data_IF_739337867839
#
_entry.id   IF_739337867839
#
_cell.length_a   1.000
_cell.length_b   1.000
_cell.length_c   1.000
_cell.angle_alpha   90.00
_cell.angle_beta   90.00
_cell.angle_gamma   90.00
#
_symmetry.space_group_name_H-M   'P 1'
#
loop_
_entity.id
_entity.type
_entity.pdbx_description
1 polymer ?
#
# COMPACT_ATOMS: atom_id res chain seq x y z
N UNK A 1 13.53 13.38 1.27
CA UNK A 1 12.46 12.89 0.36
C UNK A 1 11.63 11.96 1.27
N UNK A 2 9.92 12.24 1.11
CA UNK A 2 8.81 11.69 1.57
C UNK A 2 8.87 9.97 1.36
N UNK A 3 9.13 9.04 2.09
CA UNK A 3 8.74 7.42 2.14
C UNK A 3 7.74 7.09 1.70
N UNK A 4 7.39 5.90 0.66
CA UNK A 4 6.52 5.27 0.60
C UNK A 4 6.37 4.32 1.63
N UNK A 5 5.15 3.96 2.47
CA UNK A 5 4.48 2.68 3.42
C UNK A 5 4.16 2.28 3.09
N UNK A 6 4.58 0.92 3.18
CA UNK A 6 3.56 0.07 3.06
C UNK A 6 3.31 -0.95 4.10
N UNK A 7 1.79 -0.79 4.53
CA UNK A 7 1.28 -2.02 5.56
C UNK A 7 0.49 -3.22 4.78
N UNK A 8 1.37 -4.14 4.68
CA UNK A 8 0.77 -5.72 4.45
C UNK A 8 0.29 -6.64 5.88
N UNK A 9 -0.67 -7.43 5.54
CA UNK A 9 -1.00 -8.44 6.12
C UNK A 9 -2.32 -9.17 5.32
N UNK A 10 -2.51 -10.50 6.70
CA UNK A 10 -3.07 -11.06 5.77
C UNK A 10 -4.48 -10.34 6.69
N UNK A 11 -5.98 -10.94 5.67
CA UNK A 11 -7.12 -10.64 6.02
C UNK A 11 -7.81 -10.87 7.52
N UNK A 12 -8.50 -10.01 8.35
CA UNK A 12 -8.51 -9.82 9.49
C UNK A 12 -7.13 -9.41 10.31
N UNK A 13 -6.37 -8.47 10.11
CA UNK A 13 -5.05 -8.30 10.79
C UNK A 13 -5.05 -7.05 11.29
N UNK A 14 -5.95 -6.37 11.02
CA UNK A 14 -6.41 -4.98 11.54
C UNK A 14 -5.48 -4.07 10.47
N UNK A 15 -5.05 -4.45 9.29
CA UNK A 15 -3.64 -3.49 8.62
C UNK A 15 -4.38 -2.10 8.13
N UNK A 16 -5.61 -2.63 7.40
CA UNK A 16 -6.70 -1.50 7.02
C UNK A 16 -7.00 -0.11 8.26
N UNK A 17 -7.33 -0.62 8.94
CA UNK A 17 -7.85 0.59 10.30
C UNK A 17 -6.52 0.70 10.83
N UNK A 18 -5.43 0.23 11.04
CA UNK A 18 -4.05 0.87 11.63
C UNK A 18 -3.21 1.83 10.64
N UNK A 19 -3.58 1.53 8.99
CA UNK A 19 -3.51 2.40 7.43
C UNK A 19 -4.49 3.49 8.32
N UNK A 20 -5.38 3.50 8.37
CA UNK A 20 -6.30 4.96 8.58
C UNK A 20 -5.24 5.35 9.87
N UNK A 21 -5.26 5.02 11.20
CA UNK A 21 -5.03 5.48 12.09
C UNK A 21 -3.64 6.58 11.80
N UNK A 22 -3.13 5.26 10.96
CA UNK A 22 -1.77 6.64 10.57
C UNK A 22 -1.61 7.22 9.62
N UNK A 23 -2.51 7.20 8.18
CA UNK A 23 -2.66 8.07 7.57
C UNK A 23 -3.12 9.62 8.52
N UNK A 24 -4.25 9.44 9.42
CA UNK A 24 -4.60 10.58 9.96
C UNK A 24 -3.53 11.56 10.93
N UNK A 25 -2.25 10.13 11.88
CA UNK A 25 -0.87 10.69 12.37
C UNK A 25 -0.03 11.18 11.52
N UNK A 26 0.16 10.78 9.81
CA UNK A 26 1.21 11.21 8.91
C UNK A 26 0.37 12.19 7.99
N UNK A 27 -0.56 12.85 7.50
CA UNK A 27 -1.20 13.73 7.29
C UNK A 27 -1.14 12.80 5.48
N UNK A 28 -1.48 11.86 5.54
CA UNK A 28 -1.32 10.64 4.26
C UNK A 28 -2.55 10.71 3.78
N UNK A 29 -2.24 9.51 2.63
CA UNK A 29 -3.58 9.46 1.98
C UNK A 29 -3.31 7.95 1.62
N UNK A 30 -4.19 7.16 1.46
CA UNK A 30 -4.31 5.45 1.19
C UNK A 30 -4.05 5.76 0.16
N UNK A 31 -3.60 4.38 -0.54
CA UNK A 31 -3.51 3.34 -2.08
C UNK A 31 -4.03 1.77 -1.62
N UNK A 32 -5.21 1.63 -1.65
CA UNK A 32 -5.65 0.53 -1.74
C UNK A 32 -4.76 -0.78 -2.84
N UNK A 33 -4.44 -1.56 -2.07
CA UNK A 33 -3.32 -2.96 -2.31
C UNK A 33 -4.48 -3.91 -2.59
N UNK A 34 -5.63 -4.40 -2.52
CA UNK A 34 -6.75 -5.13 -2.61
C UNK A 34 -7.27 -5.37 -4.33
N UNK A 35 -7.32 -6.28 -4.91
CA UNK A 35 -8.03 -6.63 -6.30
C UNK A 35 -9.22 -7.03 -6.29
N UNK A 36 -9.80 -6.71 -5.32
CA UNK A 36 -11.02 -7.02 -5.37
C UNK A 36 -12.01 -5.99 -4.97
N UNK A 37 -11.69 -4.73 -3.71
CA UNK A 37 -11.78 -3.18 -3.47
C UNK A 37 -11.94 -2.35 -4.20
N UNK A 38 -11.62 -2.75 -5.51
CA UNK A 38 -10.95 -1.58 -6.71
C UNK A 38 -12.53 -2.35 -7.61
N UNK A 39 -13.45 -2.61 -7.86
CA UNK A 39 -14.56 -2.67 -8.74
C UNK A 39 -15.44 -2.27 -7.58
N UNK A 40 -16.55 -1.52 -8.36
CA UNK A 40 -17.59 -1.28 -7.66
C UNK A 40 -18.87 -1.73 -7.14
N UNK A 41 -19.23 -1.69 -6.62
CA UNK A 41 -20.44 -2.60 -5.89
C UNK A 41 -20.45 -3.74 -5.14
N UNK A 42 -18.71 -4.23 -5.20
CA UNK A 42 -18.30 -5.03 -4.45
C UNK A 42 -17.88 -4.53 -3.48
N UNK A 43 -18.91 -4.23 -1.67
CA UNK A 43 -18.82 -3.57 -0.87
C UNK A 43 -18.40 -4.41 0.47
N UNK A 44 -19.69 -5.06 0.66
CA UNK A 44 -19.44 -6.11 1.86
C UNK A 44 -18.84 -7.15 2.06
N UNK A 45 -18.87 -7.67 0.83
CA UNK A 45 -18.07 -8.82 0.45
C UNK A 45 -16.40 -8.88 0.41
N UNK A 46 -15.93 -7.53 0.22
CA UNK A 46 -14.50 -7.54 -0.06
C UNK A 46 -14.06 -6.69 1.33
N UNK A 47 -15.35 -5.93 2.12
CA UNK A 47 -15.10 -5.23 3.40
C UNK A 47 -14.42 -4.30 2.84
N UNK A 48 -14.81 -3.59 1.78
CA UNK A 48 -14.78 -2.03 1.71
C UNK A 48 -14.25 -1.14 2.77
N UNK A 49 -13.37 -0.85 2.46
CA UNK A 49 -13.44 0.71 3.78
C UNK A 49 -14.49 1.76 3.21
N UNK A 50 -15.39 2.18 4.85
CA UNK A 50 -16.58 2.76 4.44
C UNK A 50 -16.41 3.93 4.15
N UNK A 51 -17.42 4.34 3.61
CA UNK A 51 -17.81 5.94 2.35
C UNK A 51 -17.13 7.07 3.61
N UNK A 52 -17.79 7.08 5.00
CA UNK A 52 -17.07 7.89 6.47
C UNK A 52 -15.77 7.51 6.28
N UNK A 53 -14.98 6.90 6.43
CA UNK A 53 -13.50 6.69 6.47
C UNK A 53 -12.63 7.27 5.09
N UNK A 54 -13.32 7.08 4.17
CA UNK A 54 -13.08 7.23 3.00
C UNK A 54 -12.76 8.51 2.53
N UNK A 55 -13.86 9.65 2.91
CA UNK A 55 -13.83 11.08 3.11
C UNK A 55 -13.42 11.85 4.28
N UNK A 56 -12.56 10.92 5.47
CA UNK A 56 -12.14 11.69 6.03
C UNK A 56 -10.58 11.49 5.54
N UNK A 57 -10.24 10.25 4.88
CA UNK A 57 -8.91 10.18 4.63
C UNK A 57 -8.94 9.66 3.10
N UNK A 58 -8.73 10.50 2.14
CA UNK A 58 -8.70 9.81 1.08
C UNK A 58 -7.77 8.29 0.54
N UNK A 59 -8.87 7.73 -0.66
CA UNK A 59 -8.35 6.31 -0.75
C UNK A 59 -8.22 6.08 -1.79
N UNK A 60 -7.22 5.79 -2.57
CA UNK A 60 -6.97 5.64 -4.41
C UNK A 60 -6.96 4.00 -4.53
N UNK A 61 -7.67 3.93 -5.87
CA UNK A 61 -7.81 2.32 -6.06
C UNK A 61 -8.58 2.13 -5.78
N UNK A 62 -9.78 2.25 -4.91
CA UNK A 62 -11.45 1.82 -4.65
C UNK A 62 -12.25 1.95 -5.94
N UNK A 63 -12.97 1.52 -5.69
CA UNK A 63 -14.23 1.69 -6.92
C UNK A 63 -13.94 2.66 -7.86
N UNK A 64 -12.32 1.81 -8.40
CA UNK A 64 -12.24 2.88 -9.92
C UNK A 64 -12.73 2.39 -10.71
N UNK A 65 -12.97 0.54 -11.05
CA UNK A 65 -13.79 -0.35 -12.30
C UNK A 65 -15.01 -0.78 -11.96
N UNK A 66 -15.90 -1.12 -13.14
CA UNK A 66 -16.69 -1.47 -13.35
C UNK A 66 -16.65 -3.01 -13.28
N UNK A 67 -17.35 -3.70 -12.75
CA UNK A 67 -17.54 -5.56 -12.28
C UNK A 67 -16.60 -5.92 -13.70
N UNK A 68 -17.43 -5.58 -14.82
CA UNK A 68 -16.64 -6.03 -16.27
C UNK A 68 -15.62 -5.67 -16.99
N UNK A 69 -14.64 -4.51 -16.25
CA UNK A 69 -13.27 -4.24 -16.68
C UNK A 69 -12.22 -5.04 -16.01
N UNK A 70 -11.32 -5.12 -16.88
CA UNK A 70 -9.86 -6.22 -16.27
C UNK A 70 -9.07 -5.13 -15.98
N UNK A 71 -8.50 -6.27 -14.63
CA UNK A 71 -7.01 -5.21 -14.00
C UNK A 71 -6.01 -6.12 -13.39
N UNK A 72 -5.00 -5.52 -14.60
CA UNK A 72 -3.78 -6.84 -13.87
C UNK A 72 -2.70 -6.15 -13.04
N UNK A 73 -1.64 -6.89 -12.62
CA UNK A 73 -0.72 -6.24 -11.32
C UNK A 73 0.03 -5.12 -12.22
N UNK A 74 0.43 -5.88 -13.36
CA UNK A 74 0.49 -4.16 -14.06
C UNK A 74 0.37 -2.94 -14.29
N UNK A 75 -0.90 -3.00 -14.03
CA UNK A 75 -2.02 -1.79 -14.16
C UNK A 75 -2.10 -1.27 -12.66
N UNK A 76 -1.91 -2.52 -11.65
CA UNK A 76 -1.74 -1.61 -10.55
C UNK A 76 -0.60 -0.62 -10.25
N UNK A 77 0.91 -1.36 -10.99
CA UNK A 77 1.97 -1.08 -10.49
C UNK A 77 1.58 0.57 -10.98
N UNK A 78 1.49 0.89 -12.19
CA UNK A 78 1.39 2.15 -12.91
C UNK A 78 0.47 2.92 -12.22
N UNK A 79 -1.04 2.52 -12.02
CA UNK A 79 -1.97 3.60 -11.06
C UNK A 79 -1.12 4.02 -9.95
N UNK A 80 -0.49 2.72 -9.14
CA UNK A 80 0.39 3.14 -7.60
C UNK A 80 1.02 4.11 -7.90
N UNK A 81 2.14 3.71 -9.02
CA UNK A 81 3.52 4.91 -8.96
C UNK A 81 2.64 6.03 -9.68
N UNK A 82 1.89 6.40 -10.14
CA UNK A 82 1.12 7.80 -10.49
C UNK A 82 0.82 8.52 -9.17
N UNK A 83 0.03 8.03 -8.48
CA UNK A 83 -0.55 8.66 -6.81
C UNK A 83 0.73 8.67 -6.06
N UNK A 84 1.71 7.84 -6.23
CA UNK A 84 2.57 7.84 -4.82
C UNK A 84 3.26 9.31 -5.80
N UNK A 85 3.88 9.43 -6.78
CA UNK A 85 4.48 10.59 -7.42
C UNK A 85 3.76 11.78 -7.01
N UNK A 86 2.26 11.58 -7.56
CA UNK A 86 1.22 12.80 -7.14
C UNK A 86 1.60 13.04 -5.78
N UNK A 87 1.09 12.32 -4.89
CA UNK A 87 0.77 12.27 -3.71
C UNK A 87 2.58 13.33 -3.10
N UNK A 88 3.85 12.73 -3.33
CA UNK A 88 4.78 13.10 -2.72
C UNK A 88 5.12 14.74 -3.26
N UNK A 89 4.98 14.64 -4.57
CA UNK A 89 4.68 16.27 -5.29
C UNK A 89 3.98 17.29 -4.66
N UNK A 90 2.40 16.43 -3.87
CA UNK A 90 2.06 17.13 -2.72
C UNK A 90 2.46 17.67 -1.35
N UNK A 91 3.46 17.19 -0.98
CA UNK A 91 4.17 16.80 0.28
C UNK A 91 3.33 15.75 1.51
N UNK A 92 2.43 14.85 0.55
CA UNK A 92 2.20 14.03 1.49
C UNK A 92 2.56 12.53 1.55
N UNK A 93 2.42 11.71 2.42
CA UNK A 93 2.79 10.65 2.64
C UNK A 93 1.76 9.70 1.78
N UNK A 94 2.38 8.91 0.94
CA UNK A 94 1.58 7.82 0.33
C UNK A 94 2.01 6.41 1.17
N UNK A 95 0.61 6.28 2.10
CA UNK A 95 0.38 4.81 2.70
C UNK A 95 -0.23 3.78 1.34
N UNK A 96 0.67 2.48 1.17
CA UNK A 96 -0.17 1.48 0.72
C UNK A 96 -0.48 0.64 1.40
N UNK A 97 -1.83 -0.19 1.68
CA UNK A 97 -2.64 -0.65 2.02
C UNK A 97 -3.24 -2.10 1.57
N UNK A 98 -2.78 -3.50 1.76
CA UNK A 98 -3.26 -4.25 1.65
C UNK A 98 -3.12 -5.20 1.19
N UNK A 99 -3.78 -6.97 0.74
CA UNK A 99 -3.75 -8.49 1.36
C UNK A 99 -3.20 -8.71 -0.08
N UNK A 100 -3.36 -8.06 -1.28
CA UNK A 100 -2.99 -8.98 -2.82
C UNK A 100 -1.21 -8.72 -2.62
N UNK A 101 -0.29 -9.97 -2.23
CA UNK A 101 0.63 -10.10 -2.43
C UNK A 101 1.49 -9.93 -3.68
N UNK A 102 1.05 -9.84 -5.05
CA UNK A 102 1.54 -9.85 -5.66
C UNK A 102 1.62 -8.51 -6.41
N UNK A 103 0.65 -7.60 -6.13
CA UNK A 103 0.61 -6.51 -6.54
C UNK A 103 1.31 -5.91 -5.58
N UNK A 104 1.77 -6.50 -4.57
CA UNK A 104 3.64 -5.38 -3.59
C UNK A 104 4.32 -5.57 -4.08
N UNK A 105 4.57 -6.97 -4.31
CA UNK A 105 5.67 -7.42 -5.31
C UNK A 105 6.26 -6.57 -6.13
N UNK A 106 4.70 -6.78 -7.21
CA UNK A 106 5.25 -6.27 -8.52
C UNK A 106 5.96 -4.83 -8.19
N UNK A 107 5.31 -3.96 -7.85
CA UNK A 107 5.87 -2.71 -6.94
C UNK A 107 7.06 -2.52 -6.58
N UNK A 108 7.19 -3.78 -5.53
CA UNK A 108 8.68 -3.90 -5.44
C UNK A 108 10.07 -4.44 -5.98
N UNK A 109 10.01 -5.23 -6.65
CA UNK A 109 10.92 -6.75 -6.88
C UNK A 109 10.73 -5.99 -8.56
N UNK A 110 10.19 -5.68 -9.30
CA UNK A 110 10.16 -5.49 -10.89
C UNK A 110 9.64 -6.74 -11.10
N UNK A 111 8.91 -7.69 -10.43
CA UNK A 111 8.35 -9.07 -10.80
C UNK A 111 7.98 -9.11 -12.27
N UNK A 112 8.40 -9.44 -13.20
CA UNK A 112 8.08 -10.75 -14.43
C UNK A 112 6.39 -9.64 -14.87
N UNK A 113 5.66 -8.64 -14.02
CA UNK A 113 4.19 -8.15 -14.55
C UNK A 113 5.01 -7.31 -16.23
N UNK A 114 5.87 -7.00 -15.98
CA UNK A 114 6.42 -5.67 -17.04
C UNK A 114 6.01 -5.71 -18.50
N UNK A 115 5.66 -7.32 -18.53
CA UNK A 115 5.25 -7.58 -19.95
C UNK A 115 4.12 -7.69 -20.15
N UNK A 116 2.90 -6.21 -20.67
CA UNK A 116 1.98 -6.82 -21.29
C UNK A 116 1.38 -7.62 -22.07
N UNK A 117 0.50 -8.63 -21.87
CA UNK A 117 0.67 -9.60 -23.15
C UNK A 117 -0.61 -8.86 -24.06
N UNK A 118 -0.70 -9.58 -25.58
CA UNK A 118 -1.49 -8.86 -26.00
C UNK A 118 -2.58 -9.59 -26.11
N UNK A 119 -4.01 -9.60 -25.81
CA UNK A 119 -5.07 -9.81 -25.75
C UNK A 119 -5.43 -11.16 -26.92
N UNK A 120 -4.79 -10.65 -28.01
CA UNK A 120 -5.18 -11.61 -28.56
C UNK A 120 -3.98 -13.00 -29.01
N UNK A 121 -3.05 -13.16 -28.51
CA UNK A 121 -2.11 -13.52 -27.75
C UNK A 121 -2.51 -14.83 -26.36
N UNK A 122 -2.90 -13.74 -25.86
CA UNK A 122 -3.64 -14.63 -24.34
C UNK A 122 -4.78 -15.06 -24.72
N UNK A 123 -5.60 -14.62 -25.94
CA UNK A 123 -7.44 -15.72 -26.27
C UNK A 123 -6.72 -16.98 -26.93
N UNK A 124 -5.55 -16.83 -27.86
CA UNK A 124 -4.60 -18.09 -29.04
C UNK A 124 -4.54 -18.89 -27.78
N UNK A 125 -3.54 -18.52 -26.83
CA UNK A 125 -3.05 -19.70 -26.41
C UNK A 125 -4.18 -20.42 -24.88
N UNK A 126 -5.14 -19.56 -24.53
CA UNK A 126 -6.36 -20.33 -23.88
C UNK A 126 -7.40 -21.08 -25.05
N UNK A 127 -7.24 -21.20 -26.28
CA UNK A 127 -8.40 -21.65 -27.26
C UNK A 127 -7.24 -23.18 -27.31
N UNK A 128 -6.12 -22.83 -27.54
CA UNK A 128 -5.21 -24.25 -27.66
C UNK A 128 -5.21 -24.77 -26.15
N UNK A 129 -5.40 -24.43 -25.19
CA UNK A 129 -5.47 -24.83 -23.88
C UNK A 129 -6.73 -25.73 -24.12
N UNK A 130 -7.81 -25.55 -24.18
CA UNK A 130 -9.17 -25.69 -24.38
C UNK A 130 -9.56 -27.29 -25.63
N UNK A 131 -8.72 -26.43 -26.76
CA UNK A 131 -8.64 -27.70 -27.84
C UNK A 131 -7.47 -28.83 -27.23
N UNK A 132 -6.49 -28.76 -27.22
CA UNK A 132 -5.43 -29.50 -27.04
C UNK A 132 -5.09 -30.32 -24.92
N UNK A 133 -5.66 -29.77 -24.42
CA UNK A 133 -5.83 -29.69 -23.15
C UNK A 133 -3.96 -29.06 -22.49
N UNK A 134 -4.36 -29.05 -21.31
CA UNK A 134 -3.21 -28.31 -20.19
C UNK A 134 -1.86 -28.92 -20.19
N UNK A 135 -2.01 -30.34 -20.45
CA UNK A 135 -0.68 -31.35 -20.13
C UNK A 135 0.09 -31.06 -21.69
N UNK A 136 -0.61 -30.72 -22.76
CA UNK A 136 0.17 -30.84 -23.88
C UNK A 136 1.00 -29.39 -24.06
N UNK A 137 0.51 -28.48 -23.49
CA UNK A 137 0.65 -26.99 -23.43
C UNK A 137 1.28 -27.33 -22.33
N UNK A 138 1.30 -27.46 -21.06
CA UNK A 138 2.91 -27.75 -20.63
C UNK A 138 3.89 -28.50 -20.71
N UNK A 139 3.73 -29.78 -21.70
CA UNK A 139 5.11 -30.20 -22.48
C UNK A 139 5.78 -28.92 -23.21
N UNK A 140 5.22 -28.43 -23.80
CA UNK A 140 5.24 -26.92 -24.70
C UNK A 140 6.07 -26.18 -23.97
N UNK A 141 5.65 -25.69 -22.76
CA UNK A 141 6.53 -24.74 -22.03
C UNK A 141 7.54 -25.75 -21.31
N UNK A 142 7.84 -26.73 -21.15
CA UNK A 142 9.11 -27.67 -20.68
C UNK A 142 10.04 -27.21 -22.04
N UNK A 143 9.52 -27.56 -23.20
CA UNK A 143 10.82 -26.99 -24.39
C UNK A 143 11.33 -25.60 -24.46
N UNK A 144 10.14 -25.08 -24.42
CA UNK A 144 10.45 -23.52 -24.42
C UNK A 144 11.10 -22.63 -22.99
N UNK A 145 10.67 -23.14 -21.81
CA UNK A 145 11.17 -22.54 -20.81
C UNK A 145 11.20 -23.33 -19.55
N UNK A 146 12.08 -24.48 -19.72
CA UNK A 146 12.53 -25.34 -18.90
C UNK A 146 12.31 -25.26 -17.09
N UNK A 147 13.05 -23.74 -17.02
CA UNK A 147 13.43 -22.95 -15.57
C UNK A 147 11.58 -23.09 -15.06
N UNK A 148 10.85 -22.11 -15.74
CA UNK A 148 9.43 -22.17 -15.39
C UNK A 148 9.01 -22.97 -15.36
N UNK A 149 8.94 -24.48 -16.47
CA UNK A 149 8.18 -25.46 -16.16
C UNK A 149 8.50 -26.67 -15.02
N UNK A 150 9.51 -26.49 -14.63
CA UNK A 150 10.40 -27.11 -13.34
C UNK A 150 9.55 -26.49 -12.08
N UNK A 151 8.89 -24.83 -12.11
CA UNK A 151 8.42 -24.44 -10.92
C UNK A 151 6.99 -24.53 -11.26
N UNK A 152 6.25 -24.56 -11.85
CA UNK A 152 5.01 -24.49 -12.46
C UNK A 152 4.24 -26.25 -12.25
N UNK A 153 3.50 -26.26 -12.00
CA UNK A 153 2.52 -27.12 -11.80
C UNK A 153 1.94 -27.84 -12.82
N UNK A 154 2.24 -28.90 -13.54
CA UNK A 154 1.25 -29.27 -14.39
C UNK A 154 -0.40 -28.88 -14.78
N UNK A 155 -0.90 -28.63 -13.56
CA UNK A 155 -2.06 -28.37 -13.50
C UNK A 155 -2.50 -26.73 -12.74
N UNK A 156 -1.25 -25.68 -13.30
CA UNK A 156 -1.61 -24.42 -12.70
C UNK A 156 -1.81 -23.67 -14.49
N UNK A 157 -2.81 -23.50 -15.07
CA UNK A 157 -3.41 -23.72 -16.12
C UNK A 157 -2.92 -21.74 -15.99
N UNK A 158 -3.42 -20.85 -15.12
CA UNK A 158 -2.70 -19.24 -15.25
C UNK A 158 -1.36 -19.26 -15.40
N UNK A 159 -0.37 -19.97 -14.49
CA UNK A 159 0.90 -19.78 -15.01
C UNK A 159 1.52 -20.32 -15.89
N UNK A 160 1.09 -21.25 -16.89
CA UNK A 160 1.01 -22.28 -18.31
C UNK A 160 1.18 -21.16 -19.06
N UNK A 161 -0.37 -20.50 -19.21
CA UNK A 161 -0.55 -19.56 -19.76
C UNK A 161 0.24 -18.71 -20.54
N UNK A 162 0.22 -17.92 -19.09
CA UNK A 162 0.94 -16.35 -18.60
C UNK A 162 2.67 -16.79 -19.44
N UNK A 163 3.20 -18.20 -19.00
CA UNK A 163 4.71 -18.18 -19.56
C UNK A 163 4.50 -18.47 -21.16
N UNK A 164 3.83 -19.25 -21.58
CA UNK A 164 3.93 -19.32 -23.10
C UNK A 164 3.37 -18.36 -23.67
N UNK A 165 2.53 -17.94 -23.10
CA UNK A 165 1.99 -16.35 -23.69
C UNK A 165 3.20 -15.36 -24.13
N UNK A 166 3.71 -15.01 -23.16
CA UNK A 166 5.40 -14.19 -22.79
C UNK A 166 5.93 -15.05 -23.80
N UNK A 167 6.25 -16.04 -24.30
CA UNK A 167 7.38 -16.68 -25.29
C UNK A 167 6.62 -16.42 -26.68
N UNK A 168 5.39 -16.64 -26.69
CA UNK A 168 4.96 -15.90 -28.21
C UNK A 168 4.90 -14.47 -28.38
N UNK A 169 4.80 -14.09 -27.52
CA UNK A 169 4.97 -12.78 -27.89
C UNK A 169 6.17 -11.80 -28.04
N UNK A 170 7.51 -12.62 -27.04
CA UNK A 170 8.69 -12.04 -27.06
C UNK A 170 9.32 -12.67 -27.72
N UNK A 171 9.42 -13.76 -28.46
CA UNK A 171 10.17 -14.75 -28.56
C UNK A 171 11.56 -14.82 -27.50
N UNK A 172 11.59 -15.12 -26.06
CA UNK A 172 12.24 -15.23 -24.76
C UNK A 172 11.58 -15.53 -24.04
N UNK A 173 11.81 -16.49 -23.00
CA UNK A 173 11.54 -17.58 -21.37
C UNK A 173 10.90 -16.41 -21.29
N UNK A 174 10.24 -16.80 -19.94
CA UNK A 174 9.74 -16.19 -19.06
C UNK A 174 11.08 -15.65 -18.06
N UNK A 175 11.64 -17.30 -17.35
CA UNK A 175 12.48 -16.92 -16.97
C UNK A 175 13.79 -16.48 -17.19
N UNK A 176 14.49 -15.69 -18.43
CA UNK A 176 15.25 -15.05 -18.52
C UNK A 176 14.97 -13.71 -18.69
N UNK A 177 13.59 -13.23 -18.52
CA UNK A 177 12.98 -11.76 -18.05
C UNK A 177 12.92 -11.33 -17.22
N UNK A 178 12.47 -12.71 -15.51
CA UNK A 178 12.81 -12.49 -14.25
C UNK A 178 14.70 -12.41 -14.12
N UNK A 179 15.46 -12.99 -14.41
CA UNK A 179 16.74 -13.15 -14.45
C UNK A 179 17.40 -12.14 -15.15
N UNK A 180 16.95 -10.88 -15.61
CA UNK A 180 17.96 -9.90 -16.21
C UNK A 180 17.15 -7.98 -16.19
N UNK A 181 16.18 -8.71 -15.13
CA UNK A 181 15.44 -7.18 -14.52
C UNK A 181 15.70 -7.13 -12.95
N UNK A 182 17.03 -6.31 -12.52
CA UNK A 182 17.12 -5.75 -11.54
C UNK A 182 15.85 -5.34 -11.14
N UNK A 183 16.09 -5.37 -9.44
CA UNK A 183 14.53 -4.37 -8.87
C UNK A 183 14.60 -3.05 -8.92
N UNK A 184 13.91 -2.34 -9.27
CA UNK A 184 13.42 -1.17 -9.73
C UNK A 184 13.87 -0.23 -8.23
N UNK A 185 14.75 0.70 -9.44
CA UNK A 185 15.31 2.09 -8.17
C UNK A 185 14.30 3.05 -8.21
N UNK A 186 13.59 3.50 -7.26
CA UNK A 186 12.82 4.50 -6.74
C UNK A 186 13.51 5.66 -6.41
N UNK A 187 13.00 6.82 -6.82
CA UNK A 187 13.46 8.14 -6.47
C UNK A 187 12.96 8.17 -4.79
N UNK A 188 12.50 7.41 -4.01
CA UNK A 188 11.83 7.67 -2.69
C UNK A 188 12.20 6.35 -1.88
N UNK A 189 12.33 6.50 -1.13
CA UNK A 189 12.76 5.00 0.22
C UNK A 189 11.24 4.62 0.44
N UNK A 190 10.97 3.04 0.53
CA UNK A 190 10.35 2.56 0.81
C UNK A 190 10.38 1.26 2.31
N UNK A 191 9.11 1.36 3.07
CA UNK A 191 9.71 1.00 4.08
C UNK A 191 8.03 0.07 4.42
N UNK A 192 8.36 -1.50 4.36
CA UNK A 192 7.78 -2.18 4.27
C UNK A 192 7.57 -3.22 5.87
N UNK A 193 6.25 -2.58 6.08
CA UNK A 193 5.39 -3.89 7.37
C UNK A 193 4.79 -4.34 6.98
N UNK A 194 4.80 -5.57 8.19
CA UNK A 194 3.69 -6.69 7.60
C UNK A 194 3.17 -6.85 9.49
N UNK A 195 1.69 -6.86 9.16
CA UNK A 195 0.91 -7.15 10.77
C UNK A 195 0.63 -8.21 10.42
N UNK A 196 1.28 -9.41 11.63
CA UNK A 196 1.34 -10.30 11.79
C UNK A 196 0.18 -10.97 13.37
N UNK A 197 -0.84 -11.94 12.93
CA UNK A 197 -1.29 -12.53 14.12
C UNK A 197 -1.24 -13.62 14.41
N UNK A 198 -1.66 -14.15 15.58
CA UNK A 198 -1.61 -15.69 15.87
C UNK A 198 -2.83 -15.99 14.97
N UNK A 199 -2.58 -17.20 14.66
CA UNK A 199 -3.67 -18.04 13.53
C UNK A 199 -4.66 -18.40 13.78
N UNK A 200 -4.83 -18.49 15.60
CA UNK A 200 -6.25 -19.01 15.88
C UNK A 200 -6.99 -18.11 16.14
N UNK A 201 -6.55 -16.70 16.52
CA UNK A 201 -7.06 -15.42 16.61
C UNK A 201 -7.73 -15.06 15.09
N UNK A 202 -6.60 -15.36 14.06
CA UNK A 202 -6.59 -15.16 12.82
C UNK A 202 -8.12 -15.69 12.45
N UNK A 203 -8.02 -17.05 12.99
CA UNK A 203 -9.15 -17.46 11.78
C UNK A 203 -10.77 -17.61 12.87
N UNK A 204 -10.23 -17.19 14.20
CA UNK A 204 -11.62 -16.63 14.47
C UNK A 204 -12.23 -15.48 14.19
N UNK A 205 -11.24 -14.54 14.31
CA UNK A 205 -12.02 -13.10 13.57
C UNK A 205 -12.45 -13.47 12.28
N UNK A 206 -11.98 -14.56 11.30
CA UNK A 206 -12.45 -14.84 10.07
C UNK A 206 -13.70 -15.06 9.97
N UNK A 207 -14.14 -16.02 10.99
CA UNK A 207 -15.21 -16.28 11.16
C UNK A 207 -16.35 -15.69 11.36
N UNK A 208 -15.97 -14.88 12.63
CA UNK A 208 -16.75 -13.74 12.81
C UNK A 208 -17.21 -12.90 11.69
N UNK A 209 -16.09 -12.40 10.86
CA UNK A 209 -16.48 -11.47 9.99
C UNK A 209 -17.49 -12.21 8.80
N UNK A 210 -16.94 -13.45 8.74
CA UNK A 210 -17.82 -13.79 7.61
C UNK A 210 -19.84 -13.86 7.91
N UNK A 211 -20.00 -14.24 9.53
CA UNK A 211 -20.93 -14.44 10.21
C UNK A 211 -21.57 -12.51 10.15
N UNK A 212 -20.71 -11.63 10.16
CA UNK A 212 -21.64 -10.04 10.12
C UNK A 212 -21.64 -9.54 8.98
N UNK A 213 -20.71 -9.96 7.79
CA UNK A 213 -20.91 -9.43 6.27
C UNK A 213 -22.35 -9.80 5.88
N UNK A 214 -23.06 -11.47 6.59
CA UNK A 214 -23.94 -12.05 5.85
C UNK A 214 -25.24 -11.26 6.93
N UNK A 215 -24.99 -11.12 7.66
CA UNK A 215 -26.06 -10.00 8.55
C UNK A 215 -26.24 -8.79 7.83
N UNK A 216 -25.26 -8.07 7.58
CA UNK A 216 -25.30 -6.59 6.92
C UNK A 216 -25.69 -6.68 5.56
N UNK A 217 -26.22 -8.06 5.10
CA UNK A 217 -26.86 -8.23 3.81
C UNK A 217 -26.01 -7.94 2.55
N UNK A 218 -24.95 -9.54 2.42
CA UNK A 218 -23.96 -9.48 1.58
C UNK A 218 -24.74 -10.20 0.46
N UNK A 219 -25.71 -11.08 0.37
CA UNK A 219 -26.42 -11.71 -0.18
C UNK A 219 -27.10 -10.95 -1.46
N UNK A 220 -27.96 -9.56 -0.36
CA UNK A 220 -28.44 -8.93 -1.19
C UNK A 220 -27.63 -8.13 -2.03
N UNK A 221 -26.29 -7.61 -1.37
CA UNK A 221 -25.15 -7.04 -2.25
C UNK A 221 -25.31 -7.66 -3.89
N UNK A 222 -25.19 -9.42 -3.69
CA UNK A 222 -25.26 -9.94 -4.61
C UNK A 222 -26.04 -10.15 -5.67
N UNK A 223 -27.45 -10.22 -4.98
CA UNK A 223 -28.63 -9.60 -5.81
C UNK A 223 -28.65 -8.35 -6.81
N UNK A 224 -28.31 -7.17 -5.78
CA UNK A 224 -27.96 -6.02 -6.35
C UNK A 224 -26.86 -5.96 -7.42
N UNK A 225 -26.27 -6.37 -7.50
CA UNK A 225 -25.31 -6.60 -8.75
C UNK A 225 -25.50 -7.22 -9.72
N UNK A 226 -26.05 -8.54 -10.04
CA UNK A 226 -26.69 -9.17 -10.91
C UNK A 226 -28.14 -8.62 -11.43
N UNK A 227 -28.70 -7.65 -10.41
CA UNK A 227 -29.81 -7.28 -10.94
C UNK A 227 -29.56 -6.18 -11.70
N UNK A 228 -28.13 -5.66 -12.02
CA UNK A 228 -27.95 -4.58 -12.88
C UNK A 228 -27.47 -5.10 -14.37
N UNK A 229 -27.43 -6.23 -14.39
CA UNK A 229 -27.17 -6.85 -15.55
C UNK A 229 -25.22 -7.74 -15.43
N UNK A 230 -25.03 -7.61 -14.61
CA UNK A 230 -23.18 -8.13 -14.95
C UNK A 230 -23.62 -9.80 -14.39
N UNK A 231 -22.70 -10.20 -15.51
CA UNK A 231 -22.29 -11.76 -15.65
C UNK A 231 -21.78 -12.40 -14.51
N UNK A 232 -22.10 -13.63 -14.11
CA UNK A 232 -21.89 -14.56 -12.77
C UNK A 232 -20.56 -15.14 -13.48
N UNK A 233 -20.60 -14.95 -14.32
CA UNK A 233 -19.03 -15.30 -15.51
C UNK A 233 -17.60 -14.32 -14.84
N UNK A 234 -18.39 -13.18 -14.70
CA UNK A 234 -16.78 -12.23 -14.64
C UNK A 234 -15.98 -12.27 -13.12
N UNK A 235 -14.84 -11.98 -13.43
CA UNK A 235 -13.52 -12.28 -12.76
C UNK A 235 -14.29 -11.72 -11.13
N UNK A 236 -15.07 -10.46 -10.45
CA UNK A 236 -15.57 -10.55 -9.00
C UNK A 236 -16.34 -11.66 -8.36
N UNK A 237 -17.06 -11.93 -9.32
CA UNK A 237 -18.13 -13.25 -8.71
C UNK A 237 -17.39 -14.51 -8.64
N UNK A 238 -16.22 -14.70 -9.31
CA UNK A 238 -15.41 -15.86 -9.05
C UNK A 238 -14.19 -15.72 -7.50
N UNK A 239 -14.38 -14.72 -6.69
CA UNK A 239 -13.72 -14.82 -6.13
C UNK A 239 -14.61 -15.11 -4.58
N UNK A 240 -13.76 -15.40 -3.60
CA UNK A 240 -14.32 -16.13 -2.01
C UNK A 240 -15.41 -15.46 -1.80
N UNK A 241 -16.47 -16.11 -1.63
CA UNK A 241 -17.68 -15.28 -0.88
C UNK A 241 -18.50 -15.42 -2.22
N UNK A 242 -18.40 -14.36 -3.29
CA UNK A 242 -19.24 -14.37 -4.19
C UNK A 242 -19.74 -15.56 -4.78
N UNK A 243 -18.81 -16.18 -5.29
CA UNK A 243 -18.84 -17.20 -5.41
C UNK A 243 -19.82 -18.73 -5.04
N UNK A 244 -19.66 -18.18 -3.72
CA UNK A 244 -20.29 -19.27 -3.29
C UNK A 244 -21.91 -19.03 -2.76
N UNK A 245 -22.19 -17.91 -2.60
CA UNK A 245 -23.59 -17.05 -2.66
C UNK A 245 -23.85 -17.05 -4.36
N UNK A 246 -23.15 -17.06 -5.16
CA UNK A 246 -23.72 -17.03 -6.59
C UNK A 246 -24.39 -18.18 -6.60
N UNK A 247 -23.68 -19.31 -5.84
CA UNK A 247 -23.92 -21.00 -6.11
C UNK A 247 -25.39 -21.01 -5.50
N UNK A 248 -25.46 -20.71 -4.05
CA UNK A 248 -26.47 -20.30 -3.14
C UNK A 248 -27.85 -20.07 -4.25
N UNK A 249 -27.63 -19.20 -4.89
CA UNK A 249 -28.81 -18.20 -5.83
C UNK A 249 -29.04 -18.91 -6.61
N UNK A 250 -27.84 -20.03 -7.02
CA UNK A 250 -28.44 -20.69 -8.37
C UNK A 250 -28.91 -22.62 -7.98
N UNK A 251 -29.09 -22.42 -6.34
CA UNK A 251 -29.67 -23.25 -5.32
C UNK A 251 -28.97 -24.60 -5.82
N UNK A 252 -27.85 -24.08 -5.75
CA UNK A 252 -26.77 -25.83 -5.71
C UNK A 252 -26.28 -26.19 -4.33
N UNK A 253 -26.28 -25.02 -3.18
CA UNK A 253 -26.09 -24.73 -2.14
C UNK A 253 -27.01 -24.36 -1.12
N UNK A 254 -27.40 -24.94 -0.28
CA UNK A 254 -28.08 -24.19 1.06
C UNK A 254 -27.09 -23.06 1.68
N UNK A 255 -27.48 -22.04 2.06
CA UNK A 255 -27.44 -20.57 2.57
C UNK A 255 -26.09 -21.28 3.85
N UNK A 256 -26.18 -22.37 5.05
CA UNK A 256 -25.25 -22.72 5.63
C UNK A 256 -24.27 -23.54 5.36
N UNK A 257 -24.26 -24.21 4.59
CA UNK A 257 -23.21 -24.70 3.37
C UNK A 257 -22.59 -23.59 2.61
N UNK A 258 -23.18 -22.69 1.94
CA UNK A 258 -22.15 -21.30 1.28
C UNK A 258 -21.11 -20.99 2.58
N UNK A 259 -21.97 -20.43 3.71
CA UNK A 259 -21.27 -19.73 4.83
C UNK A 259 -19.98 -20.46 5.28
N UNK A 260 -20.26 -22.01 5.72
CA UNK A 260 -19.08 -22.65 5.78
C UNK A 260 -17.86 -22.60 4.73
N UNK A 261 -18.46 -22.87 4.21
CA UNK A 261 -17.46 -22.63 2.66
C UNK A 261 -16.85 -21.68 2.65
N UNK A 262 -16.95 -20.42 2.51
CA UNK A 262 -17.13 -18.95 2.72
C UNK A 262 -15.85 -18.77 3.48
N UNK A 263 -15.97 -19.37 4.87
CA UNK A 263 -15.27 -19.55 6.06
C UNK A 263 -14.09 -20.10 6.13
N UNK A 264 -14.30 -21.62 5.27
CA UNK A 264 -13.39 -22.48 4.94
C UNK A 264 -12.21 -21.55 4.15
N UNK A 265 -12.73 -21.43 2.83
CA UNK A 265 -11.94 -20.58 1.76
C UNK A 265 -11.10 -19.50 1.85
N UNK A 266 -11.97 -18.46 2.76
CA UNK A 266 -11.02 -17.43 3.57
C UNK A 266 -9.90 -17.78 4.22
N UNK A 267 -10.02 -18.62 5.61
CA UNK A 267 -8.98 -19.48 6.32
C UNK A 267 -7.68 -19.57 5.50
N UNK A 268 -8.47 -20.51 4.35
CA UNK A 268 -6.89 -21.23 3.11
C UNK A 268 -6.47 -19.90 2.22
N UNK A 269 -7.27 -18.60 2.20
CA UNK A 269 -6.43 -17.42 1.55
C UNK A 269 -5.78 -16.87 2.63
N UNK A 270 -6.02 -16.76 3.73
CA UNK A 270 -5.09 -16.33 4.98
C UNK A 270 -3.95 -16.81 4.93
N UNK A 271 -4.05 -18.07 5.09
CA UNK A 271 -2.96 -19.24 5.23
C UNK A 271 -2.00 -19.13 3.86
N UNK A 272 -2.36 -19.00 2.48
CA UNK A 272 -1.88 -18.37 1.43
C UNK A 272 -1.06 -17.02 1.74
N UNK A 273 -1.51 -15.78 1.93
CA UNK A 273 -1.23 -14.50 2.55
C UNK A 273 -0.09 -14.51 3.44
N UNK A 274 -0.26 -15.31 4.63
CA UNK A 274 0.86 -15.42 5.63
C UNK A 274 2.25 -16.37 4.92
N UNK A 275 1.98 -17.37 3.60
CA UNK A 275 3.05 -17.83 3.16
C UNK A 275 3.87 -17.25 2.54
N UNK A 276 3.03 -15.80 1.93
CA UNK A 276 3.59 -15.05 1.35
C UNK A 276 4.40 -13.84 1.67
N UNK A 277 3.47 -13.49 2.52
CA UNK A 277 4.13 -12.33 3.40
C UNK A 277 5.41 -12.66 4.25
N UNK A 278 5.62 -13.99 4.36
CA UNK A 278 7.03 -14.37 5.37
C UNK A 278 8.54 -14.42 4.08
N UNK A 279 8.38 -14.68 2.75
CA UNK A 279 8.93 -15.13 1.84
C UNK A 279 9.30 -13.13 1.61
N UNK A 280 8.96 -12.01 2.01
CA UNK A 280 9.30 -10.65 2.11
C UNK A 280 10.34 -10.28 2.73
N UNK A 281 11.55 -10.07 1.58
CA UNK A 281 12.80 -9.42 1.96
C UNK A 281 12.76 -8.31 2.56
N UNK A 282 13.45 -7.72 3.63
CA UNK A 282 14.08 -6.37 4.37
C UNK A 282 12.35 -6.05 4.69
N UNK A 283 11.45 -6.67 5.10
CA UNK A 283 9.90 -6.14 5.61
C UNK A 283 10.25 -6.36 6.99
N UNK A 284 9.35 -5.05 8.16
CA UNK A 284 9.57 -5.88 9.52
C UNK A 284 8.56 -6.32 9.80
N UNK A 285 8.19 -7.05 10.70
CA UNK A 285 6.99 -7.38 11.06
C UNK A 285 6.16 -7.04 12.46
N UNK A 286 5.27 -6.83 12.46
CA UNK A 286 4.55 -6.68 13.69
C UNK A 286 3.54 -7.54 13.98
N UNK A 287 3.82 -7.75 15.40
CA UNK A 287 2.88 -9.23 16.14
C UNK A 287 1.74 -8.31 16.87
N UNK A 288 0.73 -8.58 16.17
CA UNK A 288 -0.85 -7.86 16.84
C UNK A 288 -0.86 -9.00 17.36
N UNK A 289 -1.76 -8.77 18.71
CA UNK A 289 -2.54 -9.41 19.71
C UNK A 289 -4.14 -8.76 19.48
N UNK A 290 -4.95 -9.62 20.50
CA UNK A 290 -6.48 -9.29 20.76
C UNK A 290 -6.28 -7.75 21.58
N UNK A 291 -5.48 -7.08 22.22
CA UNK A 291 -5.70 -6.15 23.19
C UNK A 291 -4.88 -5.00 22.14
N UNK A 292 -4.45 -5.45 21.09
CA UNK A 292 -4.00 -4.25 20.48
C UNK A 292 -5.45 -3.34 19.50
N UNK A 293 -5.37 -2.39 19.50
CA UNK A 293 -6.06 -1.30 18.74
C UNK A 293 -5.10 -0.44 17.51
N UNK A 294 -6.18 0.19 16.32
CA UNK A 294 -5.31 0.59 15.70
C UNK A 294 -4.31 1.96 16.05
N UNK A 295 -4.38 2.44 17.20
CA UNK A 295 -3.88 3.71 17.28
C UNK A 295 -2.56 2.68 18.22
N UNK A 296 -2.10 1.44 18.77
CA UNK A 296 -1.04 1.39 19.36
C UNK A 296 -0.75 0.32 18.39
N UNK A 297 -0.70 -0.10 17.32
CA UNK A 297 -0.65 -0.98 16.02
C UNK A 297 0.53 0.16 15.17
N UNK A 298 -0.64 1.62 14.79
CA UNK A 298 0.49 2.55 14.48
C UNK A 298 1.52 2.96 15.02
N UNK A 299 1.38 3.08 15.99
CA UNK A 299 2.80 3.46 17.24
C UNK A 299 3.90 2.80 17.04
N UNK A 300 3.75 1.23 17.27
CA UNK A 300 4.42 0.30 16.73
C UNK A 300 5.69 0.07 15.05
N UNK A 301 4.10 0.88 14.30
CA UNK A 301 4.57 1.50 12.76
C UNK A 301 6.22 2.55 13.11
N UNK A 302 5.66 3.44 13.71
CA UNK A 302 6.14 4.55 13.66
C UNK A 302 7.69 4.79 14.34
N UNK A 303 7.57 3.49 15.26
CA UNK A 303 8.87 3.49 16.32
C UNK A 303 9.68 2.33 15.08
N UNK A 304 9.13 1.97 14.26
CA UNK A 304 10.23 1.10 13.79
C UNK A 304 10.41 1.42 12.13
N UNK A 305 10.12 3.09 11.95
CA UNK A 305 10.73 3.70 11.11
C UNK A 305 12.14 4.35 11.37
N UNK A 306 12.70 4.47 9.96
CA UNK A 306 14.23 5.30 10.62
C UNK A 306 13.68 6.56 11.64
N UNK A 307 14.39 6.72 12.37
CA UNK A 307 14.17 8.11 13.17
C UNK A 307 13.89 9.00 12.71
N UNK A 308 15.27 9.44 11.51
CA UNK A 308 15.35 10.34 10.72
C UNK A 308 13.88 10.57 9.46
N UNK A 309 13.21 9.41 8.84
CA UNK A 309 12.21 9.31 8.95
C UNK A 309 10.94 9.52 9.35
N UNK A 310 11.05 8.96 11.20
CA UNK A 310 9.75 9.08 11.50
C UNK A 310 9.49 10.56 11.95
N UNK A 311 10.23 11.37 12.16
CA UNK A 311 10.70 12.36 12.99
C UNK A 311 10.17 13.85 11.50
N UNK A 312 10.80 13.70 10.46
CA UNK A 312 10.69 14.36 9.73
C UNK A 312 8.93 14.28 8.84
N UNK A 313 8.29 13.21 9.02
CA UNK A 313 6.98 12.65 8.68
C UNK A 313 5.87 13.34 9.59
N UNK A 314 6.45 13.03 11.31
CA UNK A 314 6.12 14.27 12.20
C UNK A 314 5.69 15.59 12.35
N UNK A 315 7.12 16.24 11.92
CA UNK A 315 7.42 17.72 11.82
C UNK A 315 6.54 17.98 10.35
N UNK A 316 6.38 17.41 9.96
CA UNK A 316 5.55 17.84 8.40
C UNK A 316 4.44 17.53 8.53
N UNK A 317 3.51 16.86 9.47
CA UNK A 317 2.26 16.72 10.25
C UNK A 317 1.62 17.59 11.26
N UNK A 318 3.08 18.38 11.81
CA UNK A 318 2.77 19.60 12.17
C UNK A 318 3.11 20.61 11.54
N UNK A 319 2.78 20.61 9.99
CA UNK A 319 2.86 21.61 9.39
C UNK A 319 1.44 22.39 8.75
N UNK A 320 0.74 20.94 8.95
CA UNK A 320 -0.88 21.20 8.17
C UNK A 320 -1.85 21.18 9.25
N UNK A 321 -1.87 21.38 10.72
CA UNK A 321 -3.04 21.48 11.45
C UNK A 321 -3.62 22.65 11.41
N UNK A 322 -3.49 23.54 10.34
CA UNK A 322 -4.69 24.91 10.75
C UNK A 322 -4.80 24.89 8.74
N UNK A 323 -6.26 24.10 8.77
CA UNK A 323 -6.99 24.47 7.83
C UNK A 323 -7.76 26.18 7.73
N UNK A 324 -6.77 27.31 7.86
CA UNK A 324 -7.47 28.63 7.47
C UNK A 324 -7.25 29.20 6.22
N UNK A 325 -7.62 29.02 5.15
CA UNK A 325 -8.06 29.93 4.51
C UNK A 325 -7.19 30.87 4.07
N UNK A 326 -6.65 30.37 2.81
CA UNK A 326 -5.56 30.97 1.80
C UNK A 326 -5.94 30.96 0.52
N UNK A 327 -6.74 32.20 0.70
CA UNK A 327 -6.66 32.70 -0.96
C UNK A 327 -5.35 33.25 -1.64
N UNK A 328 -5.71 32.79 -2.86
CA UNK A 328 -4.06 32.43 -3.80
C UNK A 328 -3.89 34.09 -4.14
N UNK A 329 -2.83 34.69 -2.86
CA UNK A 329 -2.08 36.08 -3.08
C UNK A 329 -1.51 35.82 -1.81
N UNK A 330 0.24 35.21 -2.21
CA UNK A 330 1.47 35.76 -0.77
C UNK A 330 1.86 34.35 -0.45
N UNK A 331 2.75 33.91 -0.83
CA UNK A 331 3.55 32.49 -0.76
C UNK A 331 3.68 33.17 1.15
N UNK A 332 3.53 32.65 1.78
CA UNK A 332 3.89 32.11 2.91
C UNK A 332 5.39 32.42 3.33
N UNK A 333 5.50 33.28 3.86
CA UNK A 333 7.15 33.44 4.17
C UNK A 333 8.05 31.84 4.53
N UNK A 334 7.55 31.36 5.35
CA UNK A 334 7.58 30.02 6.11
C UNK A 334 7.50 28.87 4.51
N UNK A 335 6.83 28.68 4.64
CA UNK A 335 6.16 27.56 2.65
C UNK A 335 7.83 28.12 2.04
N UNK A 336 7.89 29.60 1.72
CA UNK A 336 9.08 29.88 0.75
C UNK A 336 10.97 29.43 1.81
N UNK A 337 10.33 29.35 2.74
CA UNK A 337 11.62 29.02 3.15
C UNK A 337 12.27 27.64 3.20
N UNK A 338 10.75 26.80 3.80
CA UNK A 338 10.91 25.45 3.40
C UNK A 338 10.97 25.07 2.09
N UNK A 339 11.24 25.75 1.20
CA UNK A 339 11.10 25.21 0.17
C UNK A 339 12.21 25.32 -0.51
N UNK A 340 12.93 26.24 0.09
CA UNK A 340 14.44 26.42 -0.34
C UNK A 340 15.32 25.34 0.20
N UNK A 341 14.67 25.05 1.65
CA UNK A 341 15.24 24.01 2.31
C UNK A 341 15.14 22.69 1.29
N UNK A 342 14.32 22.04 1.15
CA UNK A 342 13.72 21.11 0.29
C UNK A 342 14.61 21.24 -1.16
N UNK A 343 15.30 22.02 -1.63
CA UNK A 343 15.86 22.23 -3.12
C UNK A 343 17.28 22.44 -2.48
N UNK A 344 17.78 22.22 -1.54
CA UNK A 344 19.17 22.21 -0.85
C UNK A 344 19.95 23.41 -0.51
N UNK A 345 18.92 24.27 -1.06
CA UNK A 345 20.14 26.19 -0.74
C UNK A 345 19.25 26.28 1.03
N UNK A 346 20.43 25.93 1.84
CA UNK A 346 20.48 25.76 3.14
C UNK A 346 20.75 26.59 3.51
N UNK A 347 21.61 27.89 3.03
CA UNK A 347 21.77 29.35 3.07
C UNK A 347 20.81 30.66 2.69
N UNK A 348 19.70 30.39 2.01
CA UNK A 348 18.84 30.88 1.87
C UNK A 348 17.50 30.63 3.08
N UNK A 349 17.58 29.26 3.03
CA UNK A 349 16.29 28.93 4.04
C UNK A 349 17.05 28.72 5.62
N UNK A 350 18.03 29.38 6.16
CA UNK A 350 18.31 29.43 6.74
C UNK A 350 18.63 31.14 7.44
N UNK A 351 18.90 31.72 6.23
CA UNK A 351 17.90 33.25 6.41
C UNK A 351 16.86 33.52 6.83
N UNK A 352 15.87 32.81 6.09
CA UNK A 352 14.60 33.11 6.16
C UNK A 352 14.12 32.57 7.25
N UNK A 353 14.42 31.19 7.92
CA UNK A 353 13.96 30.58 9.18
C UNK A 353 14.73 31.41 10.44
N UNK A 354 15.53 31.70 10.30
CA UNK A 354 16.19 33.21 10.89
C UNK A 354 15.28 34.33 11.17
N UNK A 355 14.72 34.71 10.47
CA UNK A 355 13.74 36.21 10.29
C UNK A 355 12.38 35.52 10.39
N UNK A 356 11.80 34.63 10.53
CA UNK A 356 10.26 33.93 11.11
C UNK A 356 10.46 33.45 12.39
N UNK A 357 11.50 32.82 13.07
CA UNK A 357 11.62 32.65 14.31
C UNK A 357 12.07 33.86 14.87
N UNK A 358 12.67 34.98 14.50
CA UNK A 358 12.56 36.18 15.26
C UNK A 358 11.24 37.31 15.04
N UNK A 359 10.39 36.88 14.22
CA UNK A 359 9.09 37.61 14.31
C UNK A 359 7.87 37.22 15.40
N UNK A 360 8.31 35.34 15.79
CA UNK A 360 7.23 34.53 16.04
C UNK A 360 7.96 33.74 16.79
N UNK A 361 8.90 34.26 17.95
CA UNK A 361 9.47 33.22 19.09
C UNK A 361 8.84 32.41 19.96
N UNK A 362 7.23 32.78 20.44
CA UNK A 362 6.56 31.83 21.05
C UNK A 362 5.23 30.90 20.15
N UNK A 363 5.21 31.63 18.87
CA UNK A 363 4.49 30.49 18.18
C UNK A 363 4.84 29.36 17.93
N UNK A 364 3.92 28.29 17.92
CA UNK A 364 4.27 26.96 16.93
C UNK A 364 5.27 27.40 15.37
N UNK A 365 5.21 27.87 15.09
CA UNK A 365 5.71 27.99 13.30
C UNK A 365 7.25 28.88 14.11
N UNK A 366 6.97 29.79 14.79
CA UNK A 366 8.59 30.35 14.91
C UNK A 366 9.56 29.22 15.88
N UNK A 367 9.06 28.28 16.75
CA UNK A 367 9.66 26.81 17.02
C UNK A 367 10.01 25.94 16.33
N UNK A 368 9.56 25.69 15.27
CA UNK A 368 9.28 25.24 14.11
C UNK A 368 10.49 25.75 13.04
N UNK A 369 10.52 27.28 13.40
CA UNK A 369 11.65 27.95 12.25
C UNK A 369 12.98 27.68 12.68
N UNK A 370 12.76 28.02 13.90
CA UNK A 370 14.17 27.47 14.74
C UNK A 370 14.88 25.91 15.00
N UNK A 371 13.89 25.35 14.77
CA UNK A 371 14.52 23.74 14.31
C UNK A 371 15.17 23.66 13.21
N UNK A 372 14.50 24.35 12.29
CA UNK A 372 14.59 23.98 10.57
C UNK A 372 15.85 24.55 10.76
N UNK A 373 15.83 25.93 11.04
CA UNK A 373 17.20 26.97 11.18
C UNK A 373 18.33 26.64 11.32
N UNK A 374 18.11 25.59 12.53
CA UNK A 374 19.35 24.83 13.15
C UNK A 374 19.61 24.00 12.63
N UNK A 375 18.81 23.13 11.75
CA UNK A 375 19.14 21.99 10.96
C UNK A 375 19.90 22.54 9.26
N UNK A 376 19.30 23.53 8.66
CA UNK A 376 20.08 24.14 7.47
C UNK A 376 21.35 24.96 7.89
N UNK A 377 21.37 25.31 8.78
CA UNK A 377 22.93 25.62 9.55
C UNK A 377 23.80 24.51 9.56
N UNK A 378 23.64 23.51 9.98
CA UNK A 378 24.17 22.22 9.88
C UNK A 378 25.05 21.89 8.39
N UNK A 379 24.21 22.49 7.19
CA UNK A 379 24.51 22.10 6.34
C UNK A 379 25.24 23.45 5.24
N UNK A 380 25.54 24.09 5.89
CA UNK A 380 26.09 25.41 5.74
C UNK A 380 27.67 25.44 6.97
N UNK A 381 28.29 25.74 6.31
CA UNK A 381 29.87 25.67 6.91
C UNK A 381 29.89 26.48 8.13
N UNK A 382 28.82 26.35 9.32
CA UNK A 382 28.61 27.50 10.30
C UNK A 382 28.33 25.98 11.94
N UNK A 383 28.90 25.61 11.88
CA UNK A 383 28.81 24.36 13.00
C UNK A 383 28.25 25.56 14.53
N UNK A 384 28.89 26.07 14.50
CA UNK A 384 28.70 26.70 16.07
C UNK A 384 27.55 27.27 15.93
N UNK A 385 27.06 27.61 14.90
CA UNK A 385 25.86 28.62 15.02
C UNK A 385 24.48 27.46 15.02
N UNK A 386 24.67 26.72 14.34
CA UNK A 386 24.29 25.21 14.72
C UNK A 386 24.07 24.64 16.24
N UNK A 387 24.68 24.34 16.40
CA UNK A 387 24.68 24.21 18.12
C UNK A 387 24.22 25.20 18.72
N UNK A 388 24.25 26.05 18.89
CA UNK A 388 23.34 27.14 19.57
C UNK A 388 22.00 26.87 19.48
N UNK A 389 21.37 26.84 17.86
CA UNK A 389 20.24 27.08 17.69
C UNK A 389 19.64 25.09 17.76
N UNK A 390 20.09 24.65 17.74
CA UNK A 390 19.85 23.37 18.73
C UNK A 390 19.68 23.40 20.13
N UNK A 391 20.60 23.81 20.93
CA UNK A 391 20.08 23.89 22.23
C UNK A 391 18.97 24.74 22.82
N UNK A 392 19.32 26.14 21.94
CA UNK A 392 17.82 27.04 22.11
C UNK A 392 16.32 26.20 21.41
N UNK A 393 16.32 25.48 20.77
CA UNK A 393 15.26 24.15 19.89
C UNK A 393 14.79 23.41 21.17
N UNK A 394 15.82 22.81 21.50
CA UNK A 394 15.72 21.91 22.94
C UNK A 394 14.55 22.55 24.05
N UNK A 395 14.99 23.89 24.23
CA UNK A 395 14.34 24.53 25.59
C UNK A 395 13.31 25.35 25.23
N UNK A 396 12.73 25.15 23.89
CA UNK A 396 11.59 25.56 23.01
C UNK A 396 10.58 24.73 22.66
N UNK A 397 10.93 23.20 22.48
CA UNK A 397 10.09 22.11 21.83
C UNK A 397 10.31 21.09 22.61
N UNK A 398 10.19 20.86 23.63
CA UNK A 398 10.53 19.43 24.53
C UNK A 398 10.10 18.27 24.11
N UNK A 399 9.05 18.42 23.37
CA UNK A 399 8.52 17.41 22.54
C UNK A 399 8.94 16.49 20.99
N UNK A 400 10.82 17.19 21.03
CA UNK A 400 11.27 16.60 20.11
C UNK A 400 12.72 16.56 20.52
N UNK A 401 12.79 16.62 21.87
CA UNK A 401 14.12 16.87 22.61
C UNK A 401 15.23 16.17 22.40
N UNK A 402 14.89 14.51 22.56
CA UNK A 402 15.86 13.77 21.73
C UNK A 402 15.99 13.34 20.73
N UNK A 403 15.18 13.55 19.78
CA UNK A 403 15.45 13.88 18.49
C UNK A 403 16.92 15.27 17.87
N UNK A 404 16.75 16.30 18.67
CA UNK A 404 17.48 17.67 18.61
C UNK A 404 18.30 17.07 19.25
N UNK A 405 18.57 16.47 20.41
CA UNK A 405 19.95 15.60 21.17
C UNK A 405 20.46 15.24 20.34
N UNK A 406 19.89 13.76 19.40
CA UNK A 406 20.65 13.66 18.21
C UNK A 406 21.39 14.15 17.26
N UNK A 407 20.56 15.48 16.53
CA UNK A 407 21.33 16.14 15.87
C UNK A 407 22.57 17.32 16.03
N UNK A 408 22.46 17.37 17.50
CA UNK A 408 23.20 18.00 17.97
C UNK A 408 24.92 17.01 18.65
N UNK A 409 24.61 16.06 19.09
CA UNK A 409 25.03 15.07 18.79
C UNK A 409 26.41 14.63 17.91
N UNK A 410 25.82 14.89 16.67
CA UNK A 410 26.63 14.53 15.17
C UNK A 410 27.45 15.98 15.26
N UNK A 411 27.10 16.67 15.17
CA UNK A 411 27.62 17.74 14.95
C UNK A 411 28.86 18.38 16.37
N UNK A 412 28.67 17.65 17.45
CA UNK A 412 29.95 17.34 18.36
C UNK A 412 31.02 16.90 17.91
#
# INVERSE_FOLDING_TARGET
MLPLIILAGPTTSKKSDTAIALAEKLDAEIIGADSMQIYKYFDIGTAKTSIDDRARIPHHLIDILEPDEEFTAFDFKTRALEHIRELIGRGKTPVITGGTGLYLKVLRDDYDCAVQIDPEIKKQVQLEISERGLPLIHEELQRIDPVSAERILPEDTQRIERAVSVYRQMGKALSEFVATNPAPEYEFPIHTFIIERDRKELYDNINLRVDHMMREGWVDEVKGILARGFSKSLKPFQSIGYSQIVDFLDNKLSIEQAVDLIKRDTRRYAKRQITWFKKSRDAKTIHANSSDNPASLRDRVLSLLPRTVAVFLIALCLNFADPLNVSAHDKDPYSVAFSKYQKGDYHQSALLFRSIHASSTKSTEGKRALYLLAHSLTHTNKPQEAIEAFKSAIKSYPEIEDYIRYHLARIL
#
